data_IF_847852900951
#
_entry.id   IF_847852900951
#
_cell.length_a   1.000
_cell.length_b   1.000
_cell.length_c   1.000
_cell.angle_alpha   90.00
_cell.angle_beta   90.00
_cell.angle_gamma   90.00
#
_symmetry.space_group_name_H-M   'P 1'
#
loop_
_entity.id
_entity.type
_entity.pdbx_description
1 polymer ?
#
# COMPACT_ATOMS: atom_id res chain seq x y z
N UNK A 1 7.21 5.82 26.10
CA UNK A 1 6.78 5.45 24.61
C UNK A 1 6.60 4.19 24.02
N UNK A 2 5.37 3.82 24.08
CA UNK A 2 5.11 2.77 23.42
C UNK A 2 3.85 2.92 22.50
N UNK A 3 3.33 1.97 21.69
CA UNK A 3 1.99 1.45 20.71
C UNK A 3 1.04 2.10 21.48
N UNK A 4 0.20 1.71 23.09
CA UNK A 4 -0.28 2.57 23.70
C UNK A 4 -0.30 3.61 24.28
N UNK A 5 0.69 3.95 24.60
CA UNK A 5 0.49 5.68 24.90
C UNK A 5 0.50 6.28 23.10
N UNK A 6 0.96 5.91 22.22
CA UNK A 6 0.52 6.89 21.08
C UNK A 6 -0.51 6.59 20.57
N UNK A 7 -1.22 5.70 20.49
CA UNK A 7 -2.61 5.49 20.40
C UNK A 7 -3.82 5.90 21.15
N UNK A 8 -3.64 6.11 22.48
CA UNK A 8 -4.19 6.89 23.59
C UNK A 8 -4.21 8.36 23.79
N UNK A 9 -3.47 8.52 23.55
CA UNK A 9 -2.68 10.04 24.24
C UNK A 9 -2.68 10.71 23.11
N UNK A 10 -1.50 10.32 21.96
CA UNK A 10 -1.40 11.51 20.82
C UNK A 10 -2.15 11.09 19.56
N UNK A 11 -2.61 10.13 19.33
CA UNK A 11 -3.51 9.98 18.14
C UNK A 11 -5.11 10.49 18.51
N UNK A 12 -5.58 9.90 19.90
CA UNK A 12 -6.37 10.42 19.83
C UNK A 12 -7.11 11.33 20.36
N UNK A 13 -6.11 11.99 21.06
CA UNK A 13 -5.98 13.93 20.80
C UNK A 13 -6.37 14.32 19.38
N UNK A 14 -5.43 14.10 18.62
CA UNK A 14 -5.39 14.30 17.45
C UNK A 14 -6.70 14.29 16.58
N UNK A 15 -7.46 13.23 16.97
CA UNK A 15 -8.44 13.00 16.34
C UNK A 15 -10.26 13.17 16.93
N UNK A 16 -9.52 14.37 17.98
CA UNK A 16 -10.89 14.67 18.74
C UNK A 16 -12.12 15.32 18.34
N UNK A 17 -11.87 15.83 16.86
CA UNK A 17 -13.00 16.21 16.28
C UNK A 17 -13.75 15.09 15.89
N UNK A 18 -13.32 13.74 15.28
CA UNK A 18 -14.47 12.65 15.35
C UNK A 18 -15.38 12.14 16.47
N UNK A 19 -16.04 11.89 16.71
CA UNK A 19 -17.04 10.98 17.38
C UNK A 19 -16.25 9.87 18.02
N UNK A 20 -16.01 9.75 19.38
CA UNK A 20 -15.01 8.82 19.78
C UNK A 20 -15.48 7.21 19.71
N UNK A 21 -16.42 6.59 19.36
CA UNK A 21 -17.07 5.25 18.76
C UNK A 21 -16.22 5.03 17.29
N UNK A 22 -16.59 6.38 16.55
CA UNK A 22 -15.59 6.19 15.16
C UNK A 22 -14.09 6.59 15.17
N UNK A 23 -13.55 6.68 15.64
CA UNK A 23 -12.08 7.04 16.64
C UNK A 23 -11.84 6.45 16.85
N UNK A 24 -12.45 5.35 18.10
CA UNK A 24 -12.31 4.00 18.37
C UNK A 24 -11.79 3.22 16.80
N UNK A 25 -12.57 3.23 16.01
CA UNK A 25 -12.44 2.14 14.68
C UNK A 25 -11.32 2.85 13.93
N UNK A 26 -11.04 3.31 13.76
CA UNK A 26 -9.31 4.40 13.32
C UNK A 26 -8.23 3.82 14.18
N UNK A 27 -8.63 3.81 15.75
CA UNK A 27 -7.25 3.34 16.58
C UNK A 27 -7.28 2.26 16.46
N UNK A 28 -8.34 1.22 16.91
CA UNK A 28 -8.14 -0.23 16.40
C UNK A 28 -7.52 -0.83 15.15
N UNK A 29 -7.87 -0.10 13.86
CA UNK A 29 -7.57 -0.51 12.85
C UNK A 29 -5.30 -0.09 12.49
N UNK A 30 -5.54 0.96 13.25
CA UNK A 30 -4.08 1.19 13.55
C UNK A 30 -3.54 0.67 14.08
N UNK A 31 -3.85 -0.22 15.64
CA UNK A 31 -3.57 -1.18 16.27
C UNK A 31 -2.99 -2.28 15.80
N UNK A 32 -4.22 -2.58 15.14
CA UNK A 32 -3.90 -4.21 14.58
C UNK A 32 -3.30 -3.74 12.84
N UNK A 33 -2.72 -3.34 12.89
CA UNK A 33 -1.80 -2.76 11.47
C UNK A 33 -0.73 -2.69 12.35
N UNK A 34 -0.34 -2.32 13.34
CA UNK A 34 1.21 -1.76 14.14
C UNK A 34 1.36 -3.17 14.75
N UNK A 35 0.65 -3.92 15.28
CA UNK A 35 0.64 -5.25 15.93
C UNK A 35 1.11 -6.30 14.88
N UNK A 36 0.23 -6.10 13.97
CA UNK A 36 0.34 -7.38 12.97
C UNK A 36 1.96 -7.68 12.22
N UNK A 37 2.45 -5.87 11.68
CA UNK A 37 3.91 -6.09 11.43
C UNK A 37 4.73 -6.11 12.49
N UNK A 38 4.67 -5.97 13.86
CA UNK A 38 5.70 -5.65 14.86
C UNK A 38 6.02 -7.26 15.37
N UNK A 39 4.44 -7.78 15.25
CA UNK A 39 5.01 -9.50 15.78
C UNK A 39 5.77 -10.33 14.73
N UNK A 40 6.04 -9.59 13.71
CA UNK A 40 6.90 -10.13 12.60
C UNK A 40 8.18 -9.34 12.35
N UNK A 41 8.60 -8.43 13.14
CA UNK A 41 9.11 -8.00 12.56
C UNK A 41 10.86 -8.25 12.21
N UNK A 42 11.53 -9.29 13.15
CA UNK A 42 12.23 -10.20 12.81
C UNK A 42 12.20 -11.20 11.61
N UNK A 43 11.38 -11.03 11.12
CA UNK A 43 10.80 -11.95 9.83
C UNK A 43 10.84 -10.75 8.92
N UNK A 44 12.49 -10.87 7.98
CA UNK A 44 13.00 -10.14 7.10
C UNK A 44 12.32 -10.01 5.96
N UNK A 45 12.00 -11.12 5.26
CA UNK A 45 11.02 -10.85 3.85
C UNK A 45 9.76 -10.70 3.98
N UNK A 46 9.21 -10.82 5.24
CA UNK A 46 7.64 -10.44 6.09
C UNK A 46 7.91 -9.05 5.57
N UNK A 47 8.61 -8.11 6.74
CA UNK A 47 8.58 -6.87 6.91
C UNK A 47 9.26 -6.16 5.64
N UNK A 48 10.17 -6.60 5.16
CA UNK A 48 10.34 -5.65 3.71
C UNK A 48 9.45 -5.42 3.07
N UNK A 49 8.71 -6.74 2.79
CA UNK A 49 7.71 -7.09 1.67
C UNK A 49 6.07 -6.17 1.81
N UNK A 50 6.07 -6.34 3.28
CA UNK A 50 5.09 -5.28 3.88
C UNK A 50 5.11 -3.80 3.70
N UNK A 51 6.36 -3.49 4.11
CA UNK A 51 6.96 -1.95 4.18
C UNK A 51 7.18 -1.78 2.13
N UNK A 52 7.77 -2.35 1.36
CA UNK A 52 7.91 -1.78 0.11
C UNK A 52 6.57 -1.09 -0.67
N UNK A 53 5.57 -1.70 -0.57
CA UNK A 53 4.36 -1.24 -1.09
C UNK A 53 4.00 0.47 -0.42
N UNK A 54 5.07 0.78 0.74
CA UNK A 54 5.07 2.09 1.11
C UNK A 54 6.07 3.17 0.55
N UNK A 55 7.65 2.45 0.19
CA UNK A 55 8.74 2.89 0.08
C UNK A 55 8.46 4.18 -1.05
N UNK A 56 7.44 4.72 -2.35
CA UNK A 56 7.25 5.46 -2.71
C UNK A 56 6.33 6.71 -2.13
N UNK A 57 5.45 6.39 -1.03
CA UNK A 57 4.75 7.29 -0.48
C UNK A 57 5.85 7.77 1.13
N UNK A 58 6.20 7.06 1.19
CA UNK A 58 7.32 7.20 2.42
C UNK A 58 8.33 8.72 2.06
N UNK A 59 8.81 8.92 1.00
CA UNK A 59 10.01 9.75 0.54
C UNK A 59 8.79 11.23 0.47
N UNK A 60 7.63 11.06 0.69
CA UNK A 60 6.99 12.44 0.73
C UNK A 60 6.52 13.27 2.40
N UNK A 61 7.11 12.43 3.39
CA UNK A 61 6.74 12.62 4.37
C UNK A 61 7.39 13.13 5.25
N UNK A 62 7.63 14.22 5.69
CA UNK A 62 8.40 14.93 6.83
C UNK A 62 8.08 14.54 8.18
N UNK A 63 9.58 14.67 9.39
CA UNK A 63 10.44 15.25 8.96
C UNK A 63 11.11 13.54 8.76
N UNK A 64 12.62 14.49 8.30
CA UNK A 64 13.89 13.25 8.09
C UNK A 64 13.86 12.13 9.19
N UNK A 65 13.27 10.60 9.06
CA UNK A 65 13.79 10.02 10.57
C UNK A 65 14.25 8.36 9.29
N UNK A 66 14.59 7.75 10.06
CA UNK A 66 15.36 6.44 9.65
C UNK A 66 13.92 5.94 8.71
N UNK A 67 14.56 5.09 7.44
CA UNK A 67 13.52 4.74 6.37
C UNK A 67 12.45 3.68 7.02
N UNK A 68 12.93 2.59 8.02
CA UNK A 68 12.12 1.57 8.52
C UNK A 68 11.17 2.51 9.47
N UNK A 69 11.36 3.95 10.16
CA UNK A 69 10.29 4.51 10.87
C UNK A 69 9.32 5.00 9.85
N UNK A 70 9.89 5.90 8.64
CA UNK A 70 8.85 6.31 7.88
C UNK A 70 7.80 5.66 7.37
N UNK A 71 8.52 4.35 6.96
CA UNK A 71 7.63 3.03 6.15
C UNK A 71 7.00 2.59 7.63
N UNK A 72 7.06 2.38 8.82
CA UNK A 72 6.50 2.07 9.24
C UNK A 72 5.05 2.88 9.87
N UNK A 73 5.37 3.81 9.90
CA UNK A 73 4.59 5.18 10.15
C UNK A 73 3.38 5.20 9.26
N UNK A 74 3.81 4.99 7.44
CA UNK A 74 3.13 5.03 6.70
C UNK A 74 2.12 3.52 6.33
N UNK A 75 2.84 2.92 6.42
CA UNK A 75 1.96 1.09 6.53
C UNK A 75 1.00 1.01 7.69
N UNK A 76 1.10 1.59 8.70
CA UNK A 76 0.14 1.25 9.96
C UNK A 76 -0.72 2.68 10.12
N UNK A 77 -0.41 3.77 9.84
CA UNK A 77 -0.83 4.37 10.26
C UNK A 77 -1.51 5.65 8.79
N UNK A 78 -0.74 5.99 8.20
CA UNK A 78 -1.53 6.61 6.82
C UNK A 78 -2.41 5.40 6.05
N UNK A 79 -1.80 4.55 5.56
CA UNK A 79 -2.34 3.14 5.05
C UNK A 79 -3.63 2.48 5.61
N UNK A 80 -4.58 3.40 6.76
CA UNK A 80 -5.13 2.96 7.48
C UNK A 80 -6.10 3.38 7.52
N UNK A 81 -7.60 3.16 8.10
CA UNK A 81 -9.10 3.62 8.42
C UNK A 81 -9.05 5.30 8.18
N UNK A 82 -7.87 5.83 8.87
CA UNK A 82 -7.43 7.31 9.03
C UNK A 82 -7.86 7.95 7.10
N UNK A 83 -7.38 7.04 5.87
CA UNK A 83 -7.54 7.33 4.87
C UNK A 83 -9.47 7.74 4.91
N UNK A 84 -10.04 6.50 5.41
CA UNK A 84 -11.69 6.87 5.26
C UNK A 84 -11.91 8.36 5.56
N UNK A 85 -11.40 8.80 6.86
CA UNK A 85 -11.61 10.15 7.62
C UNK A 85 -11.39 11.21 6.81
N UNK A 86 -10.25 10.99 5.76
CA UNK A 86 -9.39 12.03 4.73
C UNK A 86 -10.41 12.01 3.31
N UNK A 87 -11.19 11.20 3.02
CA UNK A 87 -11.54 10.98 1.97
C UNK A 87 -12.93 11.76 1.96
N UNK A 88 -14.15 11.43 0.49
CA UNK A 88 -15.08 12.03 0.36
C UNK A 88 -16.41 10.92 0.98
N UNK A 89 -15.95 9.78 1.46
CA UNK A 89 -16.19 8.48 2.50
C UNK A 89 -16.35 8.66 4.05
N UNK A 90 -15.78 10.20 4.00
CA UNK A 90 -15.80 10.59 5.63
C UNK A 90 -16.92 10.91 6.77
N UNK A 91 -18.34 10.62 5.74
CA UNK A 91 -19.68 10.52 6.44
C UNK A 91 -19.75 9.12 6.99
N UNK A 92 -19.25 7.89 6.44
CA UNK A 92 -19.05 6.74 7.48
C UNK A 92 -18.82 6.99 9.02
N UNK A 93 -18.00 8.37 9.31
CA UNK A 93 -17.47 8.58 10.32
C UNK A 93 -18.37 9.38 11.22
N UNK A 94 -19.85 10.24 10.64
CA UNK A 94 -20.48 10.98 10.83
C UNK A 94 -19.70 12.58 10.75
N UNK A 95 -18.69 12.17 10.29
CA UNK A 95 -17.89 13.81 10.27
C UNK A 95 -18.92 14.23 8.70
N UNK A 96 -18.61 16.04 8.78
CA UNK A 96 -19.51 16.42 7.36
C UNK A 96 -18.29 16.50 6.56
N UNK A 97 -17.11 17.18 7.29
CA UNK A 97 -16.02 17.41 5.83
C UNK A 97 -15.01 16.17 6.06
N UNK A 98 -14.26 15.80 4.91
CA UNK A 98 -13.23 15.03 5.65
C UNK A 98 -12.23 15.66 6.33
N UNK A 99 -11.07 15.31 6.64
CA UNK A 99 -9.98 15.66 6.85
C UNK A 99 -8.97 16.20 6.31
N UNK A 100 -8.82 17.57 6.29
CA UNK A 100 -7.94 18.54 5.90
C UNK A 100 -6.45 17.35 5.27
N UNK A 101 -5.76 18.03 3.96
CA UNK A 101 -3.78 17.47 3.85
C UNK A 101 -3.35 17.59 4.66
N UNK A 102 -3.74 19.08 5.38
CA UNK A 102 -2.95 19.70 6.73
C UNK A 102 -3.27 18.97 7.43
N UNK A 103 -4.17 18.49 7.99
CA UNK A 103 -4.48 17.61 9.23
C UNK A 103 -3.80 16.24 9.36
N UNK A 104 -4.03 16.05 7.96
CA UNK A 104 -3.30 14.16 7.59
C UNK A 104 -1.77 14.35 7.93
N UNK A 105 -1.28 15.64 7.54
CA UNK A 105 0.41 15.70 7.33
C UNK A 105 0.54 15.89 8.21
N UNK A 106 0.00 16.52 9.61
CA UNK A 106 0.51 16.86 10.97
C UNK A 106 0.42 15.28 11.60
N UNK A 107 -0.88 14.77 11.42
CA UNK A 107 -0.97 13.54 12.01
C UNK A 107 0.24 12.36 12.04
N UNK A 108 0.82 12.56 10.42
CA UNK A 108 1.89 11.80 10.02
C UNK A 108 3.06 12.17 9.94
N UNK A 109 3.41 13.52 9.74
CA UNK A 109 4.83 14.18 10.83
C UNK A 109 4.88 13.90 12.21
N UNK A 110 3.66 14.05 13.21
CA UNK A 110 4.02 13.49 14.48
C UNK A 110 4.05 12.35 14.55
N UNK A 111 3.62 11.24 13.92
CA UNK A 111 3.66 9.48 14.33
C UNK A 111 5.47 9.55 13.88
N UNK A 112 5.96 10.07 13.17
CA UNK A 112 7.60 10.01 12.84
C UNK A 112 8.16 10.53 13.66
N UNK A 113 7.78 11.48 14.57
CA UNK A 113 8.38 12.73 15.36
C UNK A 113 8.25 11.49 16.37
N UNK A 114 7.46 10.76 16.83
CA UNK A 114 7.31 10.07 17.88
C UNK A 114 8.22 8.52 17.76
N UNK A 115 7.73 7.60 16.80
CA UNK A 115 8.38 6.61 16.64
C UNK A 115 9.64 7.12 16.69
N UNK A 116 10.27 7.37 15.80
CA UNK A 116 12.24 7.90 15.68
C UNK A 116 12.52 8.13 16.98
N UNK A 117 12.04 8.06 18.14
CA UNK A 117 12.27 8.70 19.48
C UNK A 117 12.49 6.81 20.20
N UNK A 118 11.15 5.89 19.34
CA UNK A 118 10.79 4.59 20.09
C UNK A 118 12.35 3.54 19.77
N UNK A 119 12.40 2.79 20.19
CA UNK A 119 13.45 1.33 19.81
C UNK A 119 12.14 0.36 19.83
N UNK A 120 12.26 -0.07 18.04
CA UNK A 120 11.65 -1.14 17.31
C UNK A 120 11.31 -2.35 18.11
N UNK A 121 12.24 -3.19 18.76
CA UNK A 121 12.80 -3.97 19.98
C UNK A 121 11.82 -3.71 21.13
N UNK A 122 11.11 -2.58 21.76
CA UNK A 122 10.13 -2.41 22.54
C UNK A 122 8.95 -2.19 22.07
N UNK A 123 8.74 -2.05 20.78
CA UNK A 123 7.52 -1.66 20.22
C UNK A 123 6.93 -3.32 19.94
N UNK A 124 8.03 -4.18 19.66
CA UNK A 124 7.52 -5.64 18.92
C UNK A 124 7.65 -6.47 20.96
N UNK A 125 7.90 -5.92 21.46
CA UNK A 125 7.69 -6.67 23.36
C UNK A 125 6.14 -6.27 23.56
N UNK A 126 5.87 -4.79 22.96
CA UNK A 126 4.42 -4.39 23.36
C UNK A 126 3.84 -5.07 22.78
N UNK A 127 3.90 -5.40 21.40
CA UNK A 127 2.88 -5.94 20.24
C UNK A 127 2.70 -7.61 20.76
N UNK A 128 3.20 -7.75 21.17
CA UNK A 128 3.36 -9.54 22.17
C UNK A 128 2.30 -9.79 22.44
N UNK A 129 2.14 -8.75 23.67
CA UNK A 129 0.82 -9.08 25.05
C UNK A 129 -0.08 -8.13 24.32
N UNK A 130 -0.49 -7.50 23.04
CA UNK A 130 -1.45 -7.13 22.61
C UNK A 130 -2.43 -8.26 21.54
N UNK A 131 -3.91 -7.64 22.27
CA UNK A 131 -5.09 -8.97 21.20
C UNK A 131 -4.59 -7.69 20.14
N UNK A 132 -4.93 -8.40 18.77
CA UNK A 132 -5.26 -7.91 17.67
C UNK A 132 -5.67 -8.55 16.86
N UNK A 133 -6.38 -8.06 15.63
CA UNK A 133 -6.57 -8.82 14.03
C UNK A 133 -5.39 -9.42 13.38
N UNK A 134 -5.04 -9.96 12.92
CA UNK A 134 -3.71 -9.93 11.79
C UNK A 134 -3.84 -9.95 10.26
N UNK A 135 -4.02 -8.52 10.58
CA UNK A 135 -4.79 -8.22 9.52
C UNK A 135 -3.48 -8.39 7.84
N UNK A 136 -2.08 -8.91 8.18
CA UNK A 136 -1.21 -8.54 6.98
C UNK A 136 -1.56 -9.92 6.42
N UNK A 137 -1.32 -10.76 7.79
CA UNK A 137 -0.96 -12.39 7.69
C UNK A 137 -2.14 -13.12 6.60
N UNK A 138 -3.32 -12.31 7.33
CA UNK A 138 -4.77 -12.89 6.54
C UNK A 138 -5.31 -12.57 4.91
N UNK A 139 -4.22 -11.35 4.72
CA UNK A 139 -4.15 -10.65 3.19
C UNK A 139 -3.39 -11.65 2.65
N UNK A 140 -1.99 -12.15 3.39
CA UNK A 140 -1.09 -12.88 2.44
C UNK A 140 -1.57 -13.94 2.00
N UNK A 141 -2.71 -14.88 3.26
CA UNK A 141 -3.24 -16.02 2.74
C UNK A 141 -3.95 -16.11 1.64
N UNK A 142 -4.77 -15.11 1.50
CA UNK A 142 -5.28 -15.55 0.34
C UNK A 142 -4.94 -14.71 -0.87
N UNK A 143 -3.81 -14.56 -1.01
CA UNK A 143 -2.82 -13.65 -2.38
C UNK A 143 -1.31 -14.58 -2.51
N UNK A 144 -1.16 -15.53 -2.53
CA UNK A 144 0.03 -16.50 -2.10
C UNK A 144 0.36 -15.69 -3.72
N UNK A 145 0.13 -15.70 -4.39
CA UNK A 145 1.41 -15.64 -6.13
C UNK A 145 1.51 -14.23 -5.64
N UNK A 146 0.83 -13.32 -5.68
CA UNK A 146 1.04 -11.88 -5.50
C UNK A 146 2.26 -11.70 -4.48
N UNK A 147 2.06 -12.28 -2.70
CA UNK A 147 2.96 -12.33 -1.85
C UNK A 147 4.31 -12.60 -2.45
N UNK A 148 4.22 -14.06 -2.71
CA UNK A 148 5.89 -14.80 -3.61
C UNK A 148 6.29 -13.57 -3.93
N UNK A 149 5.68 -12.94 -5.21
CA UNK A 149 6.32 -12.35 -6.23
C UNK A 149 6.91 -10.70 -5.74
N UNK A 150 5.90 -10.52 -4.68
CA UNK A 150 6.43 -9.53 -3.59
C UNK A 150 7.49 -9.64 -3.11
N UNK A 151 7.72 -10.56 -2.34
CA UNK A 151 8.56 -10.76 -1.61
C UNK A 151 9.96 -10.55 -2.24
N UNK A 152 9.99 -11.70 -3.73
CA UNK A 152 11.03 -11.60 -4.69
C UNK A 152 11.13 -9.34 -4.75
N UNK A 153 9.90 -9.20 -5.09
CA UNK A 153 10.24 -7.78 -5.68
C UNK A 153 11.11 -6.66 -4.29
N UNK A 154 10.98 -7.46 -3.23
CA UNK A 154 11.39 -6.53 -1.82
C UNK A 154 12.73 -6.43 -1.69
N UNK A 155 12.99 -8.00 -1.93
CA UNK A 155 14.32 -8.63 -1.95
C UNK A 155 15.25 -7.79 -2.52
N UNK A 156 14.62 -7.66 -3.94
CA UNK A 156 15.91 -7.37 -5.23
C UNK A 156 16.75 -6.43 -5.10
N UNK A 157 18.18 -6.68 -4.71
CA UNK A 157 18.95 -5.24 -4.35
C UNK A 157 19.48 -4.61 -6.10
N UNK A 158 19.38 -5.31 -6.88
CA UNK A 158 20.13 -4.73 -8.15
C UNK A 158 18.63 -3.91 -8.82
N UNK A 159 18.83 -4.36 -10.29
CA UNK A 159 17.47 -3.52 -11.17
C UNK A 159 16.65 -3.99 -11.91
N UNK A 160 17.03 -5.54 -11.94
CA UNK A 160 16.51 -6.52 -12.71
C UNK A 160 16.64 -7.99 -12.11
N UNK A 161 15.89 -8.94 -12.10
CA UNK A 161 15.51 -9.56 -11.90
C UNK A 161 14.67 -10.77 -12.95
N UNK A 162 15.14 -11.66 -13.17
CA UNK A 162 14.33 -12.80 -14.43
C UNK A 162 14.38 -14.54 -13.54
N UNK A 163 13.17 -14.57 -13.63
CA UNK A 163 12.99 -15.94 -12.91
C UNK A 163 11.75 -16.92 -13.73
N UNK A 164 11.74 -18.10 -12.76
CA UNK A 164 10.87 -19.00 -13.73
C UNK A 164 9.60 -18.95 -12.49
N UNK A 165 8.85 -19.23 -13.66
CA UNK A 165 7.26 -17.92 -13.32
C UNK A 165 6.75 -19.29 -12.28
N UNK A 166 6.30 -18.87 -11.19
CA UNK A 166 5.74 -19.13 -10.00
C UNK A 166 4.17 -19.55 -10.15
N UNK A 167 3.69 -21.23 -9.88
CA UNK A 167 2.53 -21.19 -10.42
C UNK A 167 1.72 -21.38 -9.48
N UNK A 168 0.56 -20.82 -9.05
CA UNK A 168 -0.52 -20.33 -8.20
C UNK A 168 -1.39 -21.49 -8.30
N UNK A 169 -1.96 -21.51 -7.20
CA UNK A 169 -3.77 -22.41 -7.21
C UNK A 169 -4.18 -20.94 -8.07
N UNK A 170 -4.91 -21.41 -9.07
CA UNK A 170 -5.84 -20.32 -9.78
C UNK A 170 -6.93 -20.02 -8.84
N UNK A 171 -7.33 -18.91 -8.26
CA UNK A 171 -8.19 -18.64 -7.49
C UNK A 171 -9.62 -18.40 -8.42
N UNK A 172 -10.62 -19.08 -8.05
CA UNK A 172 -12.12 -19.35 -8.33
C UNK A 172 -12.62 -17.53 -8.78
N UNK A 173 -11.65 -16.90 -7.92
CA UNK A 173 -12.51 -15.49 -8.32
C UNK A 173 -12.32 -14.43 -9.43
N UNK A 174 -11.59 -14.73 -10.04
CA UNK A 174 -11.08 -13.87 -11.21
C UNK A 174 -11.79 -14.49 -12.04
N UNK A 175 -12.58 -16.20 -12.45
CA UNK A 175 -13.93 -15.97 -13.10
C UNK A 175 -15.12 -15.36 -12.97
N UNK A 176 -15.35 -14.75 -11.33
CA UNK A 176 -16.56 -14.04 -10.68
C UNK A 176 -16.31 -12.27 -11.10
N UNK A 177 -15.70 -11.52 -11.32
CA UNK A 177 -15.11 -10.66 -11.74
C UNK A 177 -16.04 -10.09 -12.68
N UNK A 178 -16.43 -10.99 -14.01
CA UNK A 178 -17.01 -10.82 -15.18
C UNK A 178 -18.75 -10.79 -14.60
N UNK A 179 -19.42 -10.95 -13.71
CA UNK A 179 -20.65 -11.27 -13.05
C UNK A 179 -21.16 -10.33 -12.20
N UNK A 180 -20.69 -9.18 -11.80
CA UNK A 180 -20.74 -8.38 -10.40
C UNK A 180 -21.11 -6.96 -10.96
N UNK A 181 -22.44 -6.96 -10.51
CA UNK A 181 -23.15 -5.66 -11.09
C UNK A 181 -22.02 -4.20 -10.49
N UNK A 182 -21.72 -3.35 -11.65
CA UNK A 182 -20.88 -2.11 -11.45
C UNK A 182 -21.37 -1.24 -10.30
N UNK A 183 -20.44 -1.47 -9.40
CA UNK A 183 -20.66 -0.04 -8.20
C UNK A 183 -19.72 1.08 -8.41
N UNK A 184 -21.01 2.40 -8.29
CA UNK A 184 -20.28 3.39 -8.22
C UNK A 184 -19.16 3.62 -7.50
N UNK A 185 -18.34 4.38 -8.21
CA UNK A 185 -17.17 5.06 -7.96
C UNK A 185 -16.70 5.25 -6.12
N UNK A 186 -15.78 4.01 -5.61
CA UNK A 186 -15.58 3.88 -4.30
C UNK A 186 -14.03 4.87 -4.16
N UNK A 187 -14.43 6.27 -3.87
CA UNK A 187 -13.47 7.38 -3.75
C UNK A 187 -12.70 7.36 -2.53
N UNK A 188 -12.99 6.46 -1.86
CA UNK A 188 -12.06 6.02 -0.75
C UNK A 188 -10.55 5.10 -0.89
N UNK A 189 -9.30 6.03 -0.66
CA UNK A 189 -8.23 5.19 -1.34
C UNK A 189 -8.03 3.38 -0.06
N UNK A 190 -8.95 3.33 0.72
CA UNK A 190 -9.11 2.00 1.74
C UNK A 190 -10.00 1.11 1.49
N UNK A 191 -11.01 1.37 0.70
CA UNK A 191 -12.26 0.05 0.43
C UNK A 191 -11.06 -1.40 0.09
N UNK A 192 -11.86 -2.08 0.51
CA UNK A 192 -11.57 -3.51 -0.71
C UNK A 192 -12.41 -3.42 -1.68
N UNK A 193 -13.18 -3.00 -1.70
CA UNK A 193 -14.42 -3.13 -2.92
C UNK A 193 -13.32 -2.49 -4.01
N UNK A 194 -13.87 -3.01 -5.72
CA UNK A 194 -13.00 -2.41 -6.72
C UNK A 194 -14.51 -1.36 -7.57
N UNK A 195 -13.67 -0.22 -7.80
CA UNK A 195 -14.76 -0.04 -8.58
C UNK A 195 -15.07 0.07 -9.47
N UNK A 196 -15.91 0.84 -10.53
CA UNK A 196 -15.97 0.98 -11.80
C UNK A 196 -15.06 0.81 -12.96
N UNK A 197 -13.88 1.75 -12.61
CA UNK A 197 -13.01 2.12 -12.98
C UNK A 197 -12.23 1.35 -12.93
N UNK A 198 -11.40 0.27 -12.00
CA UNK A 198 -10.42 -0.68 -11.85
C UNK A 198 -11.54 -1.64 -12.28
N UNK A 199 -12.18 -2.12 -12.13
CA UNK A 199 -13.02 -3.25 -12.75
C UNK A 199 -12.83 -3.69 -14.08
N UNK A 200 -13.52 -2.47 -14.82
CA UNK A 200 -12.94 -2.32 -16.22
C UNK A 200 -11.87 -2.41 -16.79
N UNK A 201 -10.65 -1.60 -15.93
CA UNK A 201 -9.17 -1.99 -16.18
C UNK A 201 -8.79 -3.23 -16.09
N UNK A 202 -9.10 -3.95 -14.99
CA UNK A 202 -8.96 -5.68 -14.79
C UNK A 202 -9.39 -6.04 -15.68
N UNK A 203 -10.61 -5.78 -16.39
CA UNK A 203 -11.42 -6.84 -17.59
C UNK A 203 -10.83 -6.40 -18.48
N UNK A 204 -10.31 -5.48 -18.90
CA UNK A 204 -9.07 -5.31 -19.98
C UNK A 204 -7.78 -6.05 -19.96
N UNK A 205 -7.32 -6.19 -18.82
CA UNK A 205 -6.42 -7.29 -18.74
C UNK A 205 -6.69 -8.76 -18.41
N UNK A 206 -7.73 -9.45 -18.09
CA UNK A 206 -8.38 -11.04 -17.93
C UNK A 206 -8.13 -10.77 -19.51
N UNK A 207 -8.94 -10.03 -20.37
CA UNK A 207 -9.40 -10.60 -21.74
C UNK A 207 -7.97 -10.63 -22.60
N UNK A 208 -7.35 -9.95 -22.17
CA UNK A 208 -6.20 -9.87 -23.02
C UNK A 208 -6.07 -8.71 -23.81
N UNK A 209 -6.93 -7.48 -23.43
CA UNK A 209 -6.82 -6.03 -24.29
C UNK A 209 -5.51 -5.85 -23.71
N UNK A 210 -4.76 -5.92 -22.53
CA UNK A 210 -4.21 -4.88 -21.94
C UNK A 210 -2.87 -5.98 -21.67
N UNK A 211 -1.80 -5.22 -21.99
CA UNK A 211 -0.93 -6.32 -21.35
C UNK A 211 -0.12 -5.78 -20.15
N UNK A 212 -0.44 -4.65 -19.74
CA UNK A 212 0.17 -3.91 -18.47
C UNK A 212 -0.90 -3.22 -17.74
N UNK A 213 -0.84 -3.38 -16.96
CA UNK A 213 -1.72 -2.41 -16.08
C UNK A 213 -1.05 -1.73 -15.08
N UNK A 214 -0.87 0.12 -15.47
CA UNK A 214 -0.28 0.61 -14.75
C UNK A 214 -0.56 1.61 -13.98
N UNK A 215 -0.62 2.44 -13.16
CA UNK A 215 -0.72 3.10 -11.68
C UNK A 215 0.82 3.85 -11.95
N UNK A 216 0.98 5.01 -11.29
CA UNK A 216 1.78 5.88 -10.74
C UNK A 216 3.06 5.35 -9.61
N UNK A 217 2.12 4.98 -8.55
CA UNK A 217 2.56 4.20 -7.72
C UNK A 217 2.05 3.54 -6.47
N UNK A 218 1.97 2.84 -5.68
CA UNK A 218 1.06 1.85 -5.13
C UNK A 218 -0.47 2.72 -4.18
N UNK A 219 -0.16 3.63 -3.86
CA UNK A 219 -0.89 4.11 -3.10
C UNK A 219 -1.62 4.89 -4.06
N UNK A 220 -1.50 5.29 -5.50
CA UNK A 220 -2.22 5.61 -6.75
C UNK A 220 -3.34 4.33 -6.80
N UNK A 221 -2.96 3.01 -6.89
CA UNK A 221 -3.73 2.08 -7.07
C UNK A 221 -4.91 2.09 -5.51
N UNK A 222 -4.37 2.16 -4.27
CA UNK A 222 -5.08 2.30 -3.09
C UNK A 222 -3.29 2.10 -1.82
N UNK A 223 -4.21 2.94 -0.78
CA UNK A 223 -3.49 2.41 0.57
C UNK A 223 -3.71 1.33 1.51
N UNK A 224 -4.47 0.05 0.95
CA UNK A 224 -5.07 -0.70 1.73
C UNK A 224 -4.07 -1.99 0.90
N UNK A 225 -3.31 -2.77 1.74
CA UNK A 225 -2.44 -3.27 1.58
C UNK A 225 -3.04 -4.58 1.13
N UNK A 226 -4.19 -5.12 1.28
CA UNK A 226 -5.32 -6.43 0.90
C UNK A 226 -5.28 -6.29 -0.28
N UNK A 227 -6.00 -4.72 -0.76
CA UNK A 227 -6.44 -4.62 -2.35
C UNK A 227 -5.25 -4.73 -2.71
N UNK A 228 -4.21 -4.02 -2.65
CA UNK A 228 -3.12 -4.04 -3.04
C UNK A 228 -2.66 -5.46 -3.82
N UNK A 229 -2.36 -6.60 -2.68
CA UNK A 229 -2.15 -8.12 -3.32
C UNK A 229 -3.26 -8.61 -3.90
N UNK A 230 -4.66 -7.90 -3.85
CA UNK A 230 -5.89 -8.75 -4.64
C UNK A 230 -5.78 -8.41 -6.32
N UNK A 231 -5.46 -6.90 -6.56
CA UNK A 231 -5.08 -6.53 -7.91
C UNK A 231 -3.82 -7.46 -8.19
N UNK A 232 -3.15 -7.61 -7.78
CA UNK A 232 -1.89 -8.03 -8.05
C UNK A 232 -1.72 -9.54 -8.49
N UNK A 233 -2.43 -9.96 -7.80
CA UNK A 233 -2.89 -11.79 -7.56
C UNK A 233 -3.08 -11.74 -9.02
N UNK A 234 -5.06 -11.03 -9.42
CA UNK A 234 -5.31 -11.05 -10.77
C UNK A 234 -4.71 -10.81 -11.96
N UNK A 235 -3.52 -9.73 -12.09
CA UNK A 235 -2.76 -9.55 -13.17
C UNK A 235 -1.63 -10.57 -13.04
N UNK A 236 -1.30 -10.47 -12.42
CA UNK A 236 -0.06 -11.53 -12.13
C UNK A 236 -0.73 -13.33 -12.65
N UNK A 237 -2.13 -13.53 -12.45
CA UNK A 237 -2.56 -14.78 -12.70
C UNK A 237 -2.91 -14.99 -13.83
N UNK A 238 -3.52 -13.67 -14.72
CA UNK A 238 -3.16 -13.40 -16.21
C UNK A 238 -2.06 -13.56 -17.33
N UNK A 239 -0.94 -13.68 -16.80
CA UNK A 239 -0.07 -13.70 -16.95
C UNK A 239 0.47 -12.50 -17.05
N UNK A 240 0.38 -11.19 -16.84
CA UNK A 240 0.40 -9.71 -17.22
C UNK A 240 1.31 -9.20 -16.05
N UNK A 241 1.37 -8.14 -16.74
CA UNK A 241 2.43 -7.10 -15.27
C UNK A 241 2.11 -6.15 -15.36
N UNK A 242 1.72 -5.70 -13.96
CA UNK A 242 2.17 -4.70 -13.15
C UNK A 242 3.09 -3.77 -13.11
N UNK A 243 2.94 -2.26 -13.36
CA UNK A 243 3.28 -1.49 -13.63
C UNK A 243 3.73 -0.23 -12.92
N UNK A 244 4.36 0.64 -12.43
CA UNK A 244 4.77 1.55 -11.86
C UNK A 244 5.56 2.83 -12.25
N UNK A 245 5.86 4.10 -11.75
CA UNK A 245 7.15 4.91 -12.69
C UNK A 245 8.14 4.09 -12.14
N UNK A 246 8.54 3.42 -10.88
CA UNK A 246 9.38 2.74 -10.20
C UNK A 246 9.10 1.34 -10.14
N UNK A 247 8.48 0.26 -10.61
CA UNK A 247 8.53 -0.72 -10.71
C UNK A 247 8.15 -1.78 -12.01
N UNK A 248 8.60 -2.52 -12.56
CA UNK A 248 8.03 -3.71 -13.32
C UNK A 248 7.73 -4.79 -12.69
N UNK A 249 6.59 -5.40 -12.48
CA UNK A 249 6.36 -6.32 -11.76
C UNK A 249 5.46 -7.50 -12.69
N UNK A 250 5.72 -8.62 -12.78
CA UNK A 250 5.03 -9.46 -13.72
C UNK A 250 6.14 -10.87 -13.12
N UNK A 251 4.89 -12.19 -13.65
CA UNK A 251 5.16 -13.54 -12.82
C UNK A 251 6.49 -14.12 -14.08
N UNK A 252 7.70 -13.38 -13.49
CA UNK A 252 8.68 -14.44 -14.46
C UNK A 252 9.85 -13.43 -14.32
N UNK A 253 9.72 -11.97 -14.09
CA UNK A 253 10.41 -10.58 -14.59
C UNK A 253 10.16 -9.55 -13.59
N UNK A 254 10.83 -9.07 -12.85
CA UNK A 254 10.67 -7.70 -11.80
C UNK A 254 12.38 -6.90 -12.54
N UNK A 255 11.71 -5.45 -12.69
CA UNK A 255 12.62 -4.41 -12.59
C UNK A 255 12.03 -3.42 -11.72
N UNK A 256 13.36 -2.80 -11.11
CA UNK A 256 13.24 -1.62 -10.41
C UNK A 256 14.40 -0.42 -10.75
N UNK A 257 13.65 0.70 -10.23
CA UNK A 257 14.48 2.05 -10.69
C UNK A 257 15.59 2.00 -9.57
N UNK A 258 16.62 2.43 -10.22
CA UNK A 258 18.01 2.61 -9.28
C UNK A 258 18.02 3.30 -7.80
N UNK A 259 16.79 4.71 -8.29
CA UNK A 259 16.72 5.25 -7.33
C UNK A 259 14.91 5.75 -7.57
N UNK A 260 14.33 5.38 -6.48
CA UNK A 260 12.60 5.07 -6.41
C UNK A 260 12.42 7.08 -6.35
N UNK A 261 11.42 7.27 -7.35
CA UNK A 261 10.96 8.12 -7.46
C UNK A 261 9.66 8.32 -6.23
N UNK A 262 9.38 9.30 -5.71
CA UNK A 262 8.48 9.82 -4.94
C UNK A 262 7.09 9.94 -5.66
N UNK A 263 5.93 9.21 -4.93
CA UNK A 263 4.65 8.71 -5.55
C UNK A 263 4.54 10.76 -5.92
N UNK A 264 3.64 10.39 -6.67
CA UNK A 264 2.84 11.78 -7.38
C UNK A 264 1.77 12.36 -6.56
N UNK A 265 1.85 13.29 -6.65
CA UNK A 265 -0.11 13.89 -5.88
C UNK A 265 -0.01 14.51 -6.94
N UNK A 266 0.02 14.47 -7.91
CA UNK A 266 -1.33 15.52 -8.78
C UNK A 266 -1.24 14.86 -10.53
N UNK A 267 -2.25 15.21 -11.49
CA UNK A 267 -1.72 14.85 -12.90
C UNK A 267 -0.26 15.17 -13.29
N UNK A 268 0.27 15.92 -13.20
CA UNK A 268 1.65 16.74 -13.58
C UNK A 268 2.45 16.19 -13.22
N UNK A 269 2.16 15.85 -11.84
CA UNK A 269 3.76 14.59 -11.49
C UNK A 269 4.01 13.26 -11.93
N UNK A 270 2.47 12.84 -12.25
CA UNK A 270 2.40 11.46 -13.03
C UNK A 270 2.79 11.88 -14.23
N UNK A 271 2.69 12.65 -15.61
CA UNK A 271 3.04 13.02 -16.41
C UNK A 271 4.82 12.94 -16.30
N UNK A 272 5.31 13.56 -15.50
CA UNK A 272 6.69 13.68 -14.90
C UNK A 272 7.16 12.92 -14.77
N UNK A 273 6.69 11.66 -14.02
CA UNK A 273 7.36 10.37 -13.39
C UNK A 273 7.14 9.41 -14.44
N UNK A 274 6.06 9.35 -15.65
CA UNK A 274 6.15 8.40 -16.67
C UNK A 274 7.47 9.15 -17.52
N UNK A 275 7.45 10.14 -17.52
CA UNK A 275 8.66 10.43 -18.63
C UNK A 275 9.95 10.71 -18.35
N UNK A 276 10.17 10.42 -16.86
CA UNK A 276 11.64 10.28 -16.48
C UNK A 276 12.36 9.22 -16.53
N UNK A 277 12.90 8.43 -17.75
CA UNK A 277 13.47 7.30 -17.63
C UNK A 277 14.47 6.96 -16.85
N UNK A 278 15.13 7.84 -16.51
CA UNK A 278 16.49 8.08 -15.94
C UNK A 278 16.62 6.70 -14.57
N UNK A 279 17.73 6.04 -14.86
CA UNK A 279 17.59 4.52 -13.78
C UNK A 279 16.86 3.63 -13.88
N UNK A 280 15.87 3.78 -14.50
CA UNK A 280 15.42 2.63 -15.44
C UNK A 280 16.17 1.23 -16.36
N UNK A 281 15.87 0.03 -16.30
CA UNK A 281 16.60 -0.65 -16.98
C UNK A 281 16.47 -1.01 -18.23
N UNK A 282 16.72 -1.19 -19.39
CA UNK A 282 16.49 -1.08 -20.80
C UNK A 282 15.58 -1.92 -21.18
N UNK A 283 14.90 -2.21 -20.21
CA UNK A 283 13.67 -3.33 -21.03
C UNK A 283 12.48 -2.47 -20.24
N UNK A 284 12.51 -2.08 -18.86
CA UNK A 284 11.30 -1.16 -18.34
C UNK A 284 11.63 0.25 -18.94
N UNK A 285 12.71 0.83 -19.87
CA UNK A 285 12.40 2.08 -20.16
C UNK A 285 11.59 1.78 -21.27
N UNK A 286 11.69 0.75 -22.13
CA UNK A 286 10.76 0.64 -23.35
C UNK A 286 9.70 0.49 -23.16
N UNK A 287 9.05 -0.21 -22.03
CA UNK A 287 7.77 -0.52 -22.16
C UNK A 287 7.18 0.96 -21.40
N UNK A 288 7.65 1.83 -20.77
CA UNK A 288 7.12 3.21 -20.10
C UNK A 288 7.07 4.10 -21.43
N UNK A 289 8.22 4.08 -22.77
CA UNK A 289 8.21 5.10 -23.71
C UNK A 289 7.32 4.43 -24.77
N UNK A 290 6.57 3.15 -24.40
CA UNK A 290 5.40 3.03 -25.50
C UNK A 290 4.19 3.24 -24.57
N UNK A 291 3.86 3.65 -23.41
CA UNK A 291 2.87 4.70 -22.89
C UNK A 291 2.73 6.08 -22.81
N UNK A 292 3.96 6.54 -23.66
CA UNK A 292 4.09 8.30 -23.41
C UNK A 292 3.51 8.26 -25.06
#
# INVERSE_FOLDING_TARGET
>A
MGIQEYLNDLLNFELREIKYRYREKIVDDIKNRMCSLLSRWEQIDFRKTVLFVTDEEALFYEPVAPDDVRRFVVATIRNSMLEVAASVNCRQFKIQEPLSDEKIKSITSNAICYFKQCRFEDLQNEAKDMIYVDIYGEAIQKYPLAWTVLIRTAAENGNEEVFEKVHGENVEEVRVLSEKPLKKVICDGYSLEFDDYLMEELGNVISGNIDIFYVDCFKGLTRNFEKVLHVLEIILQSGKAFVTCNYYISNGRIEKRRKILRASHSQKDMFDNVRNLNGLPTFFKSVLKGMV
#
